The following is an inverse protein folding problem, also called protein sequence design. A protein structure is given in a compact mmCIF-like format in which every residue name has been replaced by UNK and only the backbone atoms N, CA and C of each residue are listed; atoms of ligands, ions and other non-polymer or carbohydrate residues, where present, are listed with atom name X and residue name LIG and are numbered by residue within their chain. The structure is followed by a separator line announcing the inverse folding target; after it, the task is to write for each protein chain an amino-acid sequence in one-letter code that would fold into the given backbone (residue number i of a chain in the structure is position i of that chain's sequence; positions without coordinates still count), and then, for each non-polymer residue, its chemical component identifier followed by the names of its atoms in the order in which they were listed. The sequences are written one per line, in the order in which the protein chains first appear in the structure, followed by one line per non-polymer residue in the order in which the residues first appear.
data_IF_040351296810
#
_entry.id   IF_040351296810
#
_cell.length_a   1.000
_cell.length_b   1.000
_cell.length_c   1.000
_cell.angle_alpha   90.00
_cell.angle_beta   90.00
_cell.angle_gamma   90.00
#
_symmetry.space_group_name_H-M   'P 1'
#
loop_
_entity.id
_entity.type
_entity.pdbx_description
1 polymer ?
#
# COMPACT_ATOMS: atom_id res chain seq x y z
N UNK A 1 26.36 -26.84 -76.62
CA UNK A 1 26.79 -25.63 -76.27
C UNK A 1 25.09 -25.95 -75.23
N UNK A 2 26.18 -26.77 -74.27
CA UNK A 2 24.87 -26.83 -73.02
C UNK A 2 24.03 -26.00 -72.02
N UNK A 3 22.81 -25.62 -72.04
CA UNK A 3 22.15 -25.06 -71.23
C UNK A 3 21.57 -25.56 -69.58
N UNK A 4 22.06 -25.17 -68.86
CA UNK A 4 21.88 -25.17 -67.34
C UNK A 4 20.53 -25.15 -66.80
N UNK A 5 20.19 -26.20 -65.91
CA UNK A 5 18.80 -26.03 -65.44
C UNK A 5 19.15 -25.02 -63.91
N UNK A 6 17.85 -24.20 -63.68
CA UNK A 6 18.38 -23.72 -62.44
C UNK A 6 17.03 -23.70 -61.36
N UNK A 7 17.17 -24.29 -60.56
CA UNK A 7 15.96 -24.81 -59.40
C UNK A 7 15.72 -24.22 -58.40
N UNK A 8 14.95 -23.38 -58.43
CA UNK A 8 14.73 -22.33 -57.30
C UNK A 8 14.12 -23.47 -55.79
N UNK A 9 15.19 -23.37 -55.23
CA UNK A 9 14.68 -23.71 -53.42
C UNK A 9 14.11 -22.54 -52.88
N UNK A 10 12.60 -23.08 -52.72
CA UNK A 10 11.91 -22.42 -51.31
C UNK A 10 12.08 -22.53 -50.19
N UNK A 11 13.05 -21.79 -49.45
CA UNK A 11 13.00 -21.94 -47.65
C UNK A 11 12.06 -21.55 -46.83
N UNK A 12 11.40 -22.81 -46.24
CA UNK A 12 10.31 -22.09 -45.62
C UNK A 12 10.76 -21.93 -43.96
N UNK A 13 10.33 -20.66 -43.57
CA UNK A 13 10.67 -19.91 -42.39
C UNK A 13 9.51 -21.05 -41.18
N UNK A 14 10.11 -21.98 -40.89
CA UNK A 14 9.26 -22.58 -39.62
C UNK A 14 9.18 -21.16 -38.44
N UNK A 15 8.48 -20.33 -38.39
CA UNK A 15 7.86 -19.35 -37.06
C UNK A 15 7.60 -20.78 -35.94
N UNK A 16 8.47 -20.86 -35.41
CA UNK A 16 7.87 -21.38 -33.36
C UNK A 16 7.23 -20.40 -32.92
N UNK A 17 6.24 -20.25 -32.64
CA UNK A 17 5.58 -19.76 -31.68
C UNK A 17 5.65 -20.26 -30.24
N UNK A 18 6.13 -19.21 -29.55
CA UNK A 18 6.39 -19.75 -28.46
C UNK A 18 4.95 -19.51 -27.64
N UNK A 19 4.46 -20.64 -27.38
CA UNK A 19 3.17 -20.35 -26.35
C UNK A 19 3.65 -20.53 -24.73
N UNK A 20 3.48 -18.57 -23.91
CA UNK A 20 3.91 -19.10 -23.26
C UNK A 20 2.72 -19.70 -22.26
N UNK A 21 3.01 -20.39 -21.61
CA UNK A 21 2.11 -21.32 -20.57
C UNK A 21 1.99 -20.16 -19.47
N UNK A 22 0.49 -19.73 -19.59
CA UNK A 22 0.31 -18.90 -18.11
C UNK A 22 0.09 -19.68 -17.13
N UNK A 23 0.93 -20.00 -16.12
CA UNK A 23 0.61 -20.73 -15.06
C UNK A 23 -0.47 -19.92 -14.28
N UNK A 24 -1.85 -20.81 -14.39
CA UNK A 24 -3.21 -20.23 -13.90
C UNK A 24 -2.86 -21.01 -12.15
N UNK A 25 -2.49 -19.50 -11.54
CA UNK A 25 -2.91 -19.79 -10.03
C UNK A 25 -3.70 -20.66 -9.73
N UNK A 26 -3.66 -21.47 -9.03
CA UNK A 26 -5.30 -22.09 -8.82
C UNK A 26 -5.47 -21.34 -7.39
N UNK A 27 -6.61 -20.30 -7.29
CA UNK A 27 -7.12 -19.25 -6.03
C UNK A 27 -7.61 -20.26 -5.10
N UNK A 28 -7.10 -19.94 -3.80
CA UNK A 28 -7.59 -21.07 -2.80
C UNK A 28 -8.88 -20.23 -2.30
N UNK A 29 -10.11 -21.51 -1.89
CA UNK A 29 -11.05 -21.19 -2.08
C UNK A 29 -11.67 -21.67 -0.32
N UNK A 30 -12.82 -20.69 0.00
CA UNK A 30 -13.25 -21.14 1.42
C UNK A 30 -14.29 -22.36 1.16
N UNK A 31 -14.52 -22.92 2.14
CA UNK A 31 -15.62 -23.67 1.98
C UNK A 31 -16.72 -23.81 0.95
N UNK A 32 -16.84 -22.32 0.87
CA UNK A 32 -18.48 -21.22 0.77
C UNK A 32 -18.07 -21.10 -1.04
N UNK A 33 -16.76 -21.43 -1.51
CA UNK A 33 -16.55 -21.20 -2.55
C UNK A 33 -15.88 -19.99 -2.97
N UNK A 34 -16.21 -18.97 -2.17
CA UNK A 34 -15.64 -17.75 -2.22
C UNK A 34 -13.59 -17.29 -2.37
N UNK A 35 -13.20 -16.81 -3.07
CA UNK A 35 -11.85 -16.55 -2.79
C UNK A 35 -11.53 -16.45 -1.31
N UNK A 36 -10.11 -17.26 -1.12
CA UNK A 36 -9.85 -17.27 0.39
C UNK A 36 -9.17 -15.96 0.36
N UNK A 37 -9.26 -15.60 1.38
CA UNK A 37 -7.86 -13.99 1.22
C UNK A 37 -7.98 -13.84 2.55
N UNK A 38 -7.99 -14.92 3.36
CA UNK A 38 -8.02 -14.88 4.95
C UNK A 38 -6.20 -15.04 5.43
N UNK A 39 -5.35 -14.29 6.29
CA UNK A 39 -4.55 -14.18 6.85
C UNK A 39 -4.18 -13.05 7.51
N UNK A 40 -2.86 -13.27 7.90
CA UNK A 40 -1.82 -12.70 8.49
C UNK A 40 -1.15 -11.55 7.18
N UNK A 41 -1.31 -10.46 7.13
CA UNK A 41 -0.59 -9.56 5.95
C UNK A 41 0.46 -8.72 6.51
N UNK A 42 1.22 -8.01 6.05
CA UNK A 42 2.03 -6.41 6.51
C UNK A 42 2.29 -5.72 5.01
N UNK A 43 2.34 -4.57 6.00
CA UNK A 43 2.84 -3.41 4.64
C UNK A 43 4.54 -3.53 4.66
N UNK A 44 5.27 -4.08 5.26
CA UNK A 44 6.53 -3.71 5.40
C UNK A 44 7.55 -3.56 4.05
N UNK A 45 7.15 -4.56 2.99
CA UNK A 45 8.22 -4.33 1.58
C UNK A 45 7.63 -3.21 0.91
N UNK A 46 6.41 -2.70 1.40
CA UNK A 46 6.02 -1.11 0.63
C UNK A 46 6.03 -0.39 1.58
N UNK A 47 7.03 0.36 2.70
CA UNK A 47 7.95 0.77 3.24
C UNK A 47 8.79 2.01 2.61
N UNK A 48 9.16 1.77 1.66
CA UNK A 48 10.49 2.35 0.42
C UNK A 48 9.86 2.80 -1.04
N UNK A 49 8.72 2.16 -1.22
CA UNK A 49 7.69 2.41 -1.78
C UNK A 49 6.85 3.83 -2.38
N UNK A 50 7.50 5.20 -3.40
CA UNK A 50 7.12 6.16 -3.15
C UNK A 50 5.38 6.20 -3.24
N UNK A 51 4.20 6.91 -2.71
CA UNK A 51 2.79 7.44 -2.96
C UNK A 51 2.81 7.63 -4.48
N UNK A 52 3.70 8.73 -5.14
CA UNK A 52 3.00 8.80 -6.69
C UNK A 52 4.75 7.91 -7.30
N UNK A 53 4.64 7.53 -8.67
CA UNK A 53 5.39 7.23 -9.49
C UNK A 53 6.68 8.79 -9.38
N UNK A 54 8.22 8.41 -9.42
CA UNK A 54 8.62 9.51 -9.95
C UNK A 54 8.57 9.17 -11.43
N UNK A 55 8.97 10.70 -12.01
CA UNK A 55 9.01 10.92 -13.42
C UNK A 55 9.76 10.16 -14.43
N UNK A 56 10.88 9.70 -13.94
CA UNK A 56 12.28 9.39 -14.64
C UNK A 56 11.37 7.69 -14.64
N UNK A 57 10.41 7.09 -13.99
CA UNK A 57 10.22 5.76 -14.62
C UNK A 57 8.90 5.47 -15.31
N UNK A 58 8.45 6.70 -16.05
CA UNK A 58 6.91 7.27 -16.87
C UNK A 58 5.68 5.86 -16.24
N UNK A 59 5.30 4.89 -17.53
CA UNK A 59 4.38 4.25 -16.96
C UNK A 59 5.19 3.07 -16.48
N UNK A 60 6.70 2.98 -15.85
CA UNK A 60 7.05 1.46 -15.68
C UNK A 60 6.67 1.05 -14.34
N UNK A 61 6.44 0.08 -13.73
CA UNK A 61 5.50 -0.21 -12.64
C UNK A 61 6.59 -0.59 -11.63
N UNK A 62 7.98 -1.35 -12.28
CA UNK A 62 8.79 -2.33 -11.39
C UNK A 62 10.07 -1.57 -11.60
N UNK A 63 10.56 -1.83 -10.78
CA UNK A 63 12.64 -1.37 -10.52
C UNK A 63 13.24 -2.83 -11.43
N UNK A 64 14.32 -2.03 -11.78
CA UNK A 64 15.14 -2.86 -12.51
C UNK A 64 15.80 -4.16 -11.42
N UNK A 65 16.57 -4.81 -11.43
CA UNK A 65 17.34 -5.73 -10.18
C UNK A 65 18.34 -4.50 -10.28
N UNK A 66 19.15 -3.76 -10.54
CA UNK A 66 19.99 -2.92 -10.03
C UNK A 66 19.34 -2.01 -8.96
N UNK A 67 18.08 -1.51 -9.66
CA UNK A 67 17.59 -0.12 -8.47
C UNK A 67 16.82 -1.08 -7.52
N UNK A 68 16.40 -2.44 -7.31
CA UNK A 68 16.09 -2.86 -6.41
C UNK A 68 17.19 -3.27 -5.55
N UNK A 69 18.21 -3.76 -5.67
CA UNK A 69 19.23 -3.80 -5.18
C UNK A 69 19.63 -2.57 -4.36
N UNK A 70 19.86 -1.69 -5.26
CA UNK A 70 19.94 -0.16 -4.38
C UNK A 70 19.07 0.40 -3.26
N UNK A 71 17.76 0.13 -3.87
CA UNK A 71 16.20 0.54 -2.69
C UNK A 71 16.86 -0.44 -1.48
N UNK A 72 17.39 -1.73 -1.68
CA UNK A 72 17.64 -3.15 -0.16
C UNK A 72 18.57 -2.24 0.24
N UNK A 73 19.49 -2.13 -0.57
CA UNK A 73 20.80 -1.65 0.04
C UNK A 73 20.49 -0.15 1.02
N UNK A 74 19.59 0.87 0.75
CA UNK A 74 19.22 1.90 1.35
C UNK A 74 18.46 1.48 2.32
N UNK A 75 17.32 -0.03 2.72
CA UNK A 75 16.46 0.37 3.31
C UNK A 75 17.72 -0.75 4.82
N UNK A 76 18.07 -1.08 4.30
CA UNK A 76 19.12 -2.06 5.14
C UNK A 76 19.98 -1.43 5.92
N UNK A 77 20.50 -0.03 5.18
CA UNK A 77 21.37 0.98 6.02
C UNK A 77 20.18 1.86 7.23
N UNK A 78 19.04 2.18 6.75
CA UNK A 78 17.90 2.73 7.67
C UNK A 78 17.75 1.73 8.52
N UNK A 79 17.55 0.46 8.68
CA UNK A 79 17.28 -0.42 9.53
C UNK A 79 18.63 -0.72 10.90
N UNK A 80 19.54 -0.52 10.08
CA UNK A 80 20.79 -0.33 10.73
C UNK A 80 20.87 1.00 11.59
N UNK A 81 20.92 1.99 11.10
CA UNK A 81 20.72 3.21 11.36
C UNK A 81 19.59 3.55 12.93
N UNK A 82 18.59 3.10 12.60
CA UNK A 82 16.93 2.90 13.48
C UNK A 82 17.26 1.99 14.89
N UNK A 83 18.02 0.91 14.46
CA UNK A 83 18.60 -0.22 15.54
C UNK A 83 20.28 0.23 15.89
N UNK A 84 21.17 1.61 15.63
CA UNK A 84 22.00 1.64 16.19
C UNK A 84 22.18 2.33 17.49
N UNK A 85 23.14 1.77 18.11
CA UNK A 85 23.33 2.61 19.67
C UNK A 85 23.92 4.09 19.56
N UNK A 86 23.12 4.72 19.37
CA UNK A 86 23.38 6.19 19.50
C UNK A 86 23.25 6.69 21.09
N UNK A 87 23.17 8.33 21.05
CA UNK A 87 22.99 8.85 22.57
C UNK A 87 21.37 8.33 22.02
N UNK A 88 20.36 8.54 22.75
CA UNK A 88 19.27 8.02 22.56
C UNK A 88 18.78 9.38 22.10
N UNK A 89 18.25 9.67 20.93
CA UNK A 89 17.52 10.13 20.53
C UNK A 89 16.14 10.16 21.81
N UNK A 90 16.04 11.30 22.53
CA UNK A 90 15.17 10.91 23.72
C UNK A 90 13.77 10.79 23.60
N UNK A 91 13.33 10.30 22.38
CA UNK A 91 12.11 10.34 21.82
C UNK A 91 11.88 9.37 21.27
N UNK A 92 13.03 8.25 20.75
CA UNK A 92 12.52 6.73 20.09
C UNK A 92 11.96 5.63 20.69
N UNK A 93 11.34 5.01 20.46
CA UNK A 93 10.47 3.80 20.64
C UNK A 93 11.76 2.58 20.42
N UNK A 94 11.06 1.74 21.64
CA UNK A 94 12.50 -0.06 21.23
C UNK A 94 12.63 -0.12 19.74
N UNK A 95 14.22 0.09 20.08
CA UNK A 95 14.57 -0.59 18.74
C UNK A 95 13.95 -1.69 18.10
N UNK A 96 13.25 -2.83 18.77
CA UNK A 96 12.88 -4.19 18.14
C UNK A 96 11.58 -3.42 17.91
N UNK A 97 10.92 -2.41 17.66
CA UNK A 97 9.53 -2.13 17.06
C UNK A 97 9.91 -2.06 15.57
N UNK A 98 10.97 -1.23 15.08
CA UNK A 98 11.27 -1.26 13.90
C UNK A 98 11.09 -2.21 12.74
N UNK A 99 10.01 -2.57 12.55
CA UNK A 99 9.75 -3.30 11.07
C UNK A 99 10.10 -2.90 9.63
N UNK A 100 11.12 -3.61 9.31
CA UNK A 100 11.88 -3.95 8.19
C UNK A 100 11.68 -5.35 7.16
N UNK A 101 10.78 -4.84 5.85
CA UNK A 101 10.95 -6.07 5.19
C UNK A 101 12.56 -6.32 4.88
N UNK A 102 12.33 -8.07 4.68
CA UNK A 102 13.51 -8.78 3.97
C UNK A 102 13.94 -8.39 3.11
N UNK A 103 12.80 -8.42 2.12
CA UNK A 103 12.88 -7.79 0.25
C UNK A 103 11.69 -6.59 0.40
N UNK A 104 11.98 -5.58 -0.02
CA UNK A 104 11.24 -4.53 -0.18
C UNK A 104 10.81 -4.79 -1.72
N UNK A 105 9.74 -4.05 -1.95
CA UNK A 105 9.02 -4.04 -3.31
C UNK A 105 9.30 -4.00 -4.32
N UNK A 106 9.26 -4.27 -5.27
CA UNK A 106 9.75 -3.50 -6.58
C UNK A 106 9.08 -2.57 -7.35
N UNK A 107 8.02 -2.25 -6.97
CA UNK A 107 6.93 -1.17 -6.89
C UNK A 107 7.75 0.36 -7.24
N UNK A 108 7.59 0.83 -8.49
CA UNK A 108 7.68 2.22 -8.40
C UNK A 108 6.89 3.29 -7.81
N UNK A 109 5.68 2.51 -7.44
CA UNK A 109 4.95 3.23 -7.04
C UNK A 109 3.36 2.86 -5.87
N UNK A 110 2.82 3.46 -4.73
CA UNK A 110 1.70 3.10 -4.28
C UNK A 110 0.27 3.15 -5.24
N UNK A 111 0.22 4.44 -5.85
CA UNK A 111 -0.74 4.84 -6.71
C UNK A 111 -0.23 3.76 -8.50
N UNK A 112 -1.26 3.32 -8.57
CA UNK A 112 -1.76 2.11 -9.77
C UNK A 112 -2.20 2.52 -10.77
N UNK A 113 -3.23 3.44 -10.34
CA UNK A 113 -4.18 4.30 -11.83
C UNK A 113 -4.39 5.48 -10.89
N UNK A 114 -4.13 6.35 -12.14
CA UNK A 114 -3.21 6.58 -13.49
C UNK A 114 -2.25 5.28 -13.84
N UNK A 115 -1.91 5.24 -15.16
CA UNK A 115 -0.95 3.94 -15.72
C UNK A 115 0.57 4.69 -14.93
N UNK A 116 0.52 6.19 -14.93
CA UNK A 116 1.55 6.99 -14.45
C UNK A 116 2.26 6.88 -13.54
N UNK A 117 1.05 6.27 -12.28
CA UNK A 117 1.42 6.41 -10.76
C UNK A 117 0.86 7.37 -10.10
N UNK A 118 0.55 8.47 -11.05
CA UNK A 118 0.25 9.80 -9.97
C UNK A 118 -1.03 9.76 -9.51
N UNK A 119 -0.89 10.86 -8.45
CA UNK A 119 -2.69 11.33 -8.20
C UNK A 119 -3.41 12.03 -8.78
N UNK A 120 -4.04 12.22 -9.33
CA UNK A 120 -4.73 13.02 -10.45
C UNK A 120 -5.10 14.61 -9.84
N UNK A 121 -5.23 15.43 -10.59
CA UNK A 121 -5.00 16.68 -9.77
C UNK A 121 -6.41 16.46 -9.26
N UNK A 122 -6.90 17.28 -8.23
CA UNK A 122 -8.05 17.62 -6.73
C UNK A 122 -9.54 17.92 -7.80
N UNK A 123 -9.93 17.03 -7.88
CA UNK A 123 -11.12 18.17 -8.64
C UNK A 123 -11.86 19.46 -7.55
N UNK A 124 -12.28 20.41 -8.08
CA UNK A 124 -13.04 21.56 -7.09
C UNK A 124 -13.82 21.09 -5.67
N UNK A 125 -15.11 20.25 -5.87
CA UNK A 125 -15.19 19.83 -4.52
C UNK A 125 -14.67 19.25 -3.52
N UNK A 126 -13.11 18.66 -4.30
CA UNK A 126 -12.07 17.58 -2.98
C UNK A 126 -11.53 19.05 -2.48
N UNK A 127 -10.73 19.94 -3.33
CA UNK A 127 -10.10 21.10 -2.61
C UNK A 127 -11.00 22.04 -1.69
N UNK A 128 -12.15 22.16 -1.88
CA UNK A 128 -12.92 22.95 -1.10
C UNK A 128 -13.03 22.49 0.11
N UNK A 129 -13.08 20.82 0.25
CA UNK A 129 -13.07 19.86 1.34
C UNK A 129 -11.41 19.39 1.86
N UNK A 130 -10.80 20.25 1.12
CA UNK A 130 -9.00 20.02 1.37
C UNK A 130 -8.90 20.63 2.90
N UNK A 131 -8.16 19.79 4.07
CA UNK A 131 -8.05 19.80 5.47
C UNK A 131 -6.68 20.66 5.78
N UNK A 132 -6.90 22.20 6.10
CA UNK A 132 -5.67 22.81 6.10
C UNK A 132 -4.40 22.32 7.19
N UNK A 133 -3.37 22.30 6.05
CA UNK A 133 -2.64 21.26 6.89
C UNK A 133 -1.82 22.10 8.20
N UNK A 134 -2.08 22.90 8.46
CA UNK A 134 -1.72 24.10 10.15
C UNK A 134 -3.36 24.32 10.67
N UNK A 135 -4.20 22.97 10.12
CA UNK A 135 -5.19 22.89 11.43
C UNK A 135 -4.61 22.23 12.47
N UNK A 136 -5.26 23.27 13.98
CA UNK A 136 -4.30 22.77 15.26
C UNK A 136 -5.41 21.79 15.83
N UNK A 137 -6.59 21.24 14.88
CA UNK A 137 -7.55 20.23 15.16
C UNK A 137 -7.68 19.20 14.20
N UNK A 138 -7.96 17.88 15.07
CA UNK A 138 -8.03 16.97 13.94
C UNK A 138 -6.97 16.21 13.60
N UNK A 139 -6.83 15.73 11.75
CA UNK A 139 -5.58 14.85 12.16
C UNK A 139 -4.34 14.98 11.87
N UNK A 140 -4.63 16.84 11.92
CA UNK A 140 -2.79 17.04 11.29
C UNK A 140 -2.12 17.80 12.12
N UNK A 141 -3.34 18.96 12.92
CA UNK A 141 -2.41 19.22 14.34
C UNK A 141 -2.22 18.32 15.50
N UNK A 142 -2.25 19.28 16.57
CA UNK A 142 -1.82 18.27 17.97
C UNK A 142 -0.76 18.61 18.62
N UNK A 143 -0.51 18.29 20.30
CA UNK A 143 0.32 18.67 21.38
C UNK A 143 1.64 18.41 20.83
N UNK A 144 2.07 17.93 19.53
CA UNK A 144 3.44 18.00 19.33
C UNK A 144 3.94 18.75 18.24
N UNK A 145 2.84 19.78 17.96
CA UNK A 145 3.07 20.31 16.86
C UNK A 145 3.48 22.02 17.45
N UNK A 146 3.61 22.05 18.64
CA UNK A 146 3.91 23.36 19.62
C UNK A 146 2.04 23.64 20.00
N UNK A 147 0.96 24.00 19.72
CA UNK A 147 -0.21 23.84 20.16
C UNK A 147 -0.15 24.00 21.85
N UNK A 148 -1.30 24.76 22.22
CA UNK A 148 -1.52 24.90 23.69
C UNK A 148 -1.44 23.26 23.98
N UNK A 149 -1.32 22.86 25.65
CA UNK A 149 -1.19 21.43 26.03
C UNK A 149 -2.74 22.02 27.57
N UNK A 150 -3.53 22.28 27.41
CA UNK A 150 -4.19 22.85 28.11
C UNK A 150 -5.24 21.66 28.52
N UNK A 151 -5.62 20.85 27.62
CA UNK A 151 -6.42 19.54 27.54
C UNK A 151 -7.02 18.45 26.74
N UNK A 152 -7.86 17.36 27.30
CA UNK A 152 -7.34 16.33 25.98
C UNK A 152 -7.63 16.72 24.33
N UNK A 153 -8.38 17.90 24.47
CA UNK A 153 -9.20 18.56 23.49
C UNK A 153 -8.08 19.01 22.69
N UNK A 154 -6.66 19.37 22.69
CA UNK A 154 -5.83 20.05 22.05
C UNK A 154 -4.77 18.34 21.36
N UNK A 155 -5.55 17.23 21.88
CA UNK A 155 -4.53 15.92 21.09
C UNK A 155 -5.36 15.87 20.24
N UNK A 156 -4.43 14.87 18.82
CA UNK A 156 -5.33 14.88 18.01
C UNK A 156 -5.66 13.88 18.26
N UNK A 157 -6.61 13.03 16.68
CA UNK A 157 -7.42 12.04 17.30
C UNK A 157 -6.32 10.22 17.42
N UNK A 158 -4.94 10.86 16.69
CA UNK A 158 -3.75 9.67 16.93
C UNK A 158 -3.11 9.81 17.99
N UNK A 159 -2.99 10.90 18.92
CA UNK A 159 -2.32 11.38 20.20
C UNK A 159 -3.35 10.33 20.98
N UNK A 160 -4.57 11.32 20.93
CA UNK A 160 -5.90 10.33 21.52
C UNK A 160 -6.30 8.54 21.73
N UNK A 161 -5.48 8.34 20.72
CA UNK A 161 -5.28 6.63 20.29
C UNK A 161 -6.68 6.63 19.92
N UNK A 162 -7.24 7.00 19.44
CA UNK A 162 -8.97 7.37 18.73
C UNK A 162 -8.98 6.25 17.40
N UNK A 163 -7.97 7.65 16.56
CA UNK A 163 -8.35 6.72 15.08
C UNK A 163 -6.83 7.75 14.41
N UNK A 164 -6.26 6.81 13.37
CA UNK A 164 -5.82 7.23 12.36
C UNK A 164 -6.04 7.64 11.24
N UNK A 165 -7.72 7.39 11.02
CA UNK A 165 -8.45 7.63 9.63
C UNK A 165 -7.64 6.63 8.25
N UNK A 166 -8.82 6.84 7.56
CA UNK A 166 -8.28 5.91 6.10
C UNK A 166 -7.27 7.71 5.35
N UNK A 167 -6.76 7.05 4.21
CA UNK A 167 -5.70 5.80 4.27
C UNK A 167 -4.51 5.37 5.17
N UNK A 168 -4.30 6.70 6.17
CA UNK A 168 -3.46 6.12 6.82
C UNK A 168 -2.54 5.23 7.78
N UNK A 169 -4.04 5.01 8.13
CA UNK A 169 -3.74 3.13 8.94
C UNK A 169 -3.37 2.09 7.99
N UNK A 170 -3.62 2.21 6.61
CA UNK A 170 -3.30 1.59 5.64
C UNK A 170 -1.84 1.46 5.35
N UNK A 171 -1.38 2.77 5.55
CA UNK A 171 -0.13 2.76 4.43
C UNK A 171 1.35 2.24 5.74
N UNK A 172 2.22 2.21 4.96
CA UNK A 172 4.01 1.47 5.72
C UNK A 172 3.49 2.52 6.53
N UNK A 173 4.40 2.58 7.91
CA UNK A 173 5.05 3.38 8.44
C UNK A 173 6.30 2.89 9.26
N UNK A 174 6.93 3.53 10.34
CA UNK A 174 8.22 2.45 11.08
C UNK A 174 7.60 1.00 11.73
N UNK A 175 6.52 0.79 12.08
CA UNK A 175 6.31 -0.41 12.94
C UNK A 175 4.00 0.12 12.62
N UNK A 176 3.91 -1.06 13.79
CA UNK A 176 2.33 -1.29 13.26
C UNK A 176 1.75 -1.28 11.90
N UNK A 177 2.74 -2.19 10.76
CA UNK A 177 1.98 -2.79 9.61
C UNK A 177 1.40 -3.79 9.32
N UNK A 178 1.18 -4.42 10.47
CA UNK A 178 0.11 -5.27 10.46
C UNK A 178 -1.16 -5.54 10.01
N UNK A 179 -2.22 -6.31 9.03
CA UNK A 179 -3.11 -6.14 9.02
C UNK A 179 -3.76 -7.91 9.30
N UNK A 180 -4.57 -8.21 9.31
CA UNK A 180 -5.44 -9.59 9.57
C UNK A 180 -7.00 -9.46 8.54
N UNK A 181 -6.88 -10.32 7.26
CA UNK A 181 -8.22 -10.34 6.87
C UNK A 181 -8.85 -12.08 7.38
N UNK A 182 -9.82 -11.50 7.74
CA UNK A 182 -10.94 -12.69 7.91
C UNK A 182 -12.22 -12.64 7.32
N UNK A 183 -12.82 -13.95 6.80
CA UNK A 183 -13.87 -13.98 5.95
C UNK A 183 -15.03 -14.73 7.14
N UNK A 184 -16.15 -14.09 6.21
CA UNK A 184 -17.31 -15.09 6.90
C UNK A 184 -18.11 -15.31 5.27
N UNK A 185 -19.02 -15.71 5.26
CA UNK A 185 -20.34 -15.97 4.13
C UNK A 185 -21.13 -14.31 4.16
N UNK A 186 -20.72 -13.54 3.46
CA UNK A 186 -20.94 -12.46 2.71
C UNK A 186 -20.45 -11.40 3.73
N UNK A 187 -19.17 -11.39 4.02
CA UNK A 187 -18.21 -10.19 4.98
C UNK A 187 -16.96 -10.61 5.16
N UNK A 188 -16.19 -9.45 4.86
CA UNK A 188 -15.09 -9.74 4.93
C UNK A 188 -14.68 -8.63 6.21
N UNK A 189 -13.69 -9.07 7.17
CA UNK A 189 -13.29 -8.20 8.39
C UNK A 189 -11.68 -7.90 8.14
N UNK A 190 -11.44 -6.44 7.52
CA UNK A 190 -9.63 -6.43 8.36
C UNK A 190 -9.74 -5.85 9.27
N UNK A 191 -8.70 -6.31 10.19
CA UNK A 191 -8.35 -5.60 11.48
C UNK A 191 -6.85 -5.25 11.30
N UNK A 192 -6.15 -3.91 11.44
CA UNK A 192 -5.13 -3.25 11.76
C UNK A 192 -4.49 -3.43 13.17
N UNK A 193 -3.66 -3.77 13.02
CA UNK A 193 -2.62 -3.45 14.16
C UNK A 193 -2.45 -2.56 14.26
N UNK A 194 -2.04 -1.64 13.91
CA UNK A 194 -2.58 -0.22 14.14
C UNK A 194 -3.84 0.51 14.46
N UNK A 195 -3.58 1.16 16.15
CA UNK A 195 -4.70 2.01 16.64
C UNK A 195 -6.35 0.43 16.97
N UNK A 196 -5.97 -1.01 16.92
CA UNK A 196 -6.79 -1.95 16.85
C UNK A 196 -7.85 -1.59 15.90
N UNK A 197 -7.84 -1.00 14.92
CA UNK A 197 -9.18 -0.63 14.14
C UNK A 197 -9.13 -1.51 13.07
N UNK A 198 -10.66 -1.95 13.09
CA UNK A 198 -11.20 -2.63 12.17
C UNK A 198 -12.52 -2.23 11.08
N UNK A 199 -12.34 -3.18 9.94
CA UNK A 199 -13.31 -2.67 8.77
C UNK A 199 -14.27 -4.06 8.85
N UNK A 200 -15.58 -3.57 9.15
CA UNK A 200 -16.42 -4.80 8.64
C UNK A 200 -16.79 -4.44 6.79
N UNK A 201 -16.77 -5.41 6.15
CA UNK A 201 -17.36 -5.11 5.33
C UNK A 201 -18.49 -6.36 4.72
N UNK A 202 -19.77 -5.57 4.08
CA UNK A 202 -20.36 -6.66 4.06
C UNK A 202 -20.54 -6.74 2.29
N UNK A 203 -21.17 -7.58 1.70
CA UNK A 203 -21.07 -8.01 0.47
C UNK A 203 -22.12 -8.83 -0.27
N UNK A 204 -23.54 -8.09 0.63
CA UNK A 204 -24.55 -8.07 0.24
C UNK A 204 -25.63 -6.60 -0.89
N UNK A 205 -24.94 -5.94 -0.86
CA UNK A 205 -25.09 -4.79 -1.08
C UNK A 205 -25.98 -4.18 -0.28
N UNK A 206 -26.15 -4.42 1.21
CA UNK A 206 -27.61 -3.76 1.80
C UNK A 206 -27.30 -2.34 1.50
N UNK A 207 -28.26 -1.41 2.15
CA UNK A 207 -28.49 -0.13 1.92
C UNK A 207 -27.34 0.56 2.73
N UNK A 208 -26.93 1.33 2.84
CA UNK A 208 -25.94 2.39 3.28
C UNK A 208 -26.88 3.24 4.69
N UNK A 209 -25.66 3.07 5.25
CA UNK A 209 -25.67 3.74 7.19
C UNK A 209 -26.28 5.28 6.49
N UNK A 210 -27.66 5.33 7.44
CA UNK A 210 -28.08 6.51 7.18
C UNK A 210 -27.40 7.73 7.43
N UNK A 211 -27.74 9.16 7.14
CA UNK A 211 -26.98 9.84 7.33
C UNK A 211 -26.77 10.30 8.94
N UNK A 212 -27.42 10.33 9.57
CA UNK A 212 -27.30 10.29 11.18
C UNK A 212 -26.15 9.34 11.39
N UNK A 213 -25.64 8.75 11.03
CA UNK A 213 -24.38 7.91 11.02
C UNK A 213 -23.25 7.65 11.30
N UNK A 214 -22.24 8.37 11.48
CA UNK A 214 -20.91 8.37 11.29
C UNK A 214 -20.19 7.77 12.26
N UNK A 215 -18.76 7.20 11.43
CA UNK A 215 -17.99 6.28 11.68
C UNK A 215 -17.03 6.57 11.08
N UNK A 216 -15.61 6.78 12.13
CA UNK A 216 -14.25 6.83 11.55
C UNK A 216 -13.71 6.56 10.65
N UNK A 217 -14.19 5.30 9.93
CA UNK A 217 -13.79 4.92 8.99
C UNK A 217 -14.62 4.98 7.88
N UNK A 218 -15.82 5.59 7.74
CA UNK A 218 -17.06 5.99 6.93
C UNK A 218 -17.22 4.37 7.10
N UNK A 219 -18.92 4.52 5.96
CA UNK A 219 -19.22 2.98 5.90
C UNK A 219 -18.79 2.17 4.77
N UNK A 220 -18.47 0.94 5.34
CA UNK A 220 -17.74 -0.32 4.52
C UNK A 220 -17.87 -0.47 3.59
N UNK A 221 -18.21 -1.22 2.79
CA UNK A 221 -18.92 -1.66 1.31
C UNK A 221 -18.35 -2.72 0.45
N UNK A 222 -18.37 -4.08 0.31
CA UNK A 222 -17.90 -4.49 -0.69
C UNK A 222 -18.63 -4.64 -2.31
#
# INVERSE_FOLDING_TARGET
MGYRFGAAVCAGVLAGSMLSAQVTAQVPRTPWGDPDLQGIYTTDAERSVPMERPEQFGERTELTPEELAERAGNEERLARDDKHDGPPRDETGPKHWFEYAERPSARTSLVIDPPDGRIPPLTLGAQSREIDPDSVLGFVGGAFDGSPLNGPEDFNLGERCITRGLPHTWFPSAYNNGFQIVQSPGHVAILYERLHEHRLIPLDGRAPLTQGIRQWFGDSRG
#
